data_IF_868913009443
#
_entry.id   IF_868913009443
#
_cell.length_a   1.000
_cell.length_b   1.000
_cell.length_c   1.000
_cell.angle_alpha   90.00
_cell.angle_beta   90.00
_cell.angle_gamma   90.00
#
_symmetry.space_group_name_H-M   'P 1'
#
loop_
_entity.id
_entity.type
_entity.pdbx_description
1 polymer ?
#
# COMPACT_ATOMS: atom_id res chain seq x y z
N UNK A 1 -20.35 33.68 -2.81
CA UNK A 1 -21.33 32.84 -2.55
C UNK A 1 -21.42 31.51 -3.13
N UNK A 2 -20.81 31.80 -4.13
CA UNK A 2 -20.62 29.92 -5.05
C UNK A 2 -20.12 29.18 -4.47
N UNK A 3 -18.64 29.47 -3.61
CA UNK A 3 -17.83 28.05 -2.86
C UNK A 3 -18.38 27.71 -1.86
N UNK A 4 -19.53 28.57 -1.52
CA UNK A 4 -20.73 27.73 0.05
C UNK A 4 -21.05 26.55 -0.26
N UNK A 5 -21.31 26.48 -1.54
CA UNK A 5 -22.42 25.31 -2.24
C UNK A 5 -21.32 23.80 -2.58
N UNK A 6 -19.91 23.96 -3.06
CA UNK A 6 -19.12 22.85 -3.41
C UNK A 6 -18.78 22.08 -2.06
N UNK A 7 -18.61 22.96 -1.45
CA UNK A 7 -17.58 21.96 0.01
C UNK A 7 -19.26 20.94 0.52
N UNK A 8 -20.27 21.56 0.61
CA UNK A 8 -21.70 20.18 1.05
C UNK A 8 -21.92 19.19 0.13
N UNK A 9 -21.35 19.68 -1.52
CA UNK A 9 -21.65 18.61 -2.30
C UNK A 9 -20.69 17.53 -2.71
N UNK A 10 -19.00 18.44 -2.43
CA UNK A 10 -18.44 17.29 -2.46
C UNK A 10 -18.63 16.23 -0.94
N UNK A 11 -18.79 16.45 0.03
CA UNK A 11 -19.42 15.69 1.41
C UNK A 11 -20.41 14.50 0.91
N UNK A 12 -21.17 14.74 -0.03
CA UNK A 12 -22.71 14.43 -0.18
C UNK A 12 -21.39 13.23 -0.96
N UNK A 13 -21.30 13.51 -2.02
CA UNK A 13 -20.14 12.24 -2.74
C UNK A 13 -19.25 11.16 -1.90
N UNK A 14 -19.13 11.55 -0.77
CA UNK A 14 -18.48 10.47 -0.45
C UNK A 14 -19.18 9.86 0.28
N UNK A 15 -20.86 9.64 0.61
CA UNK A 15 -22.15 8.81 1.67
C UNK A 15 -21.84 7.60 0.21
N UNK A 16 -21.26 7.60 -0.86
CA UNK A 16 -22.09 6.65 -1.69
C UNK A 16 -20.39 5.54 -2.32
N UNK A 17 -19.73 5.97 -1.67
CA UNK A 17 -18.22 5.17 -1.62
C UNK A 17 -18.28 3.86 -0.65
N UNK A 18 -19.45 2.74 -1.05
CA UNK A 18 -19.26 1.44 -0.80
C UNK A 18 -18.48 0.84 -1.24
N UNK A 19 -17.18 0.40 -1.46
CA UNK A 19 -16.78 -0.21 -2.35
C UNK A 19 -15.61 -1.07 -2.16
N UNK A 20 -15.31 -1.72 -0.19
CA UNK A 20 -14.04 -2.20 -0.09
C UNK A 20 -14.55 -3.48 0.40
N UNK A 21 -14.37 -4.94 0.24
CA UNK A 21 -14.45 -5.81 0.95
C UNK A 21 -13.43 -5.83 2.41
N UNK A 22 -13.14 -6.80 3.54
CA UNK A 22 -12.52 -6.99 4.78
C UNK A 22 -11.27 -6.82 4.17
N UNK A 23 -10.96 -7.94 3.25
CA UNK A 23 -9.62 -8.48 2.63
C UNK A 23 -8.84 -6.95 2.38
N UNK A 24 -9.50 -6.01 1.57
CA UNK A 24 -8.48 -5.14 0.48
C UNK A 24 -8.49 -4.16 1.91
N UNK A 25 -9.04 -3.71 3.05
CA UNK A 25 -9.06 -2.71 4.16
C UNK A 25 -7.97 -3.43 4.41
N UNK A 26 -7.66 -4.93 4.73
CA UNK A 26 -6.30 -5.31 5.30
C UNK A 26 -5.20 -5.13 4.61
N UNK A 27 -5.36 -5.46 3.27
CA UNK A 27 -4.54 -5.01 1.87
C UNK A 27 -3.98 -3.68 2.26
N UNK A 28 -4.51 -2.74 1.90
CA UNK A 28 -4.36 -1.28 2.19
C UNK A 28 -3.86 -0.86 3.46
N UNK A 29 -4.22 -1.49 4.88
CA UNK A 29 -3.51 -1.18 6.25
C UNK A 29 -2.09 -1.87 6.27
N UNK A 30 -1.90 -3.24 5.54
CA UNK A 30 -0.50 -2.92 5.96
C UNK A 30 0.46 -2.39 5.05
N UNK A 31 1.63 -1.75 6.30
CA UNK A 31 2.41 -0.81 5.97
C UNK A 31 4.37 -1.54 5.89
N UNK A 32 4.20 -1.49 4.87
CA UNK A 32 5.87 -2.36 4.29
C UNK A 32 7.23 -1.22 4.82
N UNK A 33 8.39 -1.56 5.68
CA UNK A 33 8.78 -0.37 6.30
C UNK A 33 9.73 -0.29 4.98
N UNK A 34 9.41 0.14 4.11
CA UNK A 34 10.28 -0.05 3.02
C UNK A 34 11.26 1.87 2.77
N UNK A 35 12.61 2.08 2.33
CA UNK A 35 13.23 3.29 2.50
C UNK A 35 14.49 2.83 2.45
N UNK A 36 15.82 3.79 2.94
CA UNK A 36 16.59 3.38 3.60
C UNK A 36 17.51 2.40 3.88
N UNK A 37 18.36 1.54 3.32
CA UNK A 37 19.19 0.14 3.50
C UNK A 37 18.76 0.24 5.32
N UNK A 38 19.59 1.40 5.64
CA UNK A 38 19.38 1.78 7.28
C UNK A 38 18.21 1.04 7.78
N UNK A 39 16.88 1.73 7.46
CA UNK A 39 16.05 1.56 8.09
C UNK A 39 14.89 0.23 7.81
N UNK A 40 14.94 -0.18 6.64
CA UNK A 40 14.80 -1.80 6.10
C UNK A 40 15.77 -3.03 7.36
N UNK A 41 17.12 -2.95 7.62
CA UNK A 41 18.08 -3.67 7.92
C UNK A 41 17.29 -3.71 9.59
N UNK A 42 16.64 -2.22 10.22
CA UNK A 42 15.78 -2.68 11.53
C UNK A 42 14.66 -2.71 11.59
N UNK A 43 13.94 -3.53 10.23
CA UNK A 43 12.74 -3.70 10.30
C UNK A 43 11.68 -2.48 10.82
N UNK A 44 11.91 -1.09 9.98
CA UNK A 44 11.62 -0.07 10.62
C UNK A 44 11.39 0.45 11.77
N UNK A 45 11.84 0.27 12.67
CA UNK A 45 12.33 0.60 14.56
C UNK A 45 12.97 2.23 14.11
N UNK A 46 12.63 3.08 13.47
CA UNK A 46 13.22 3.83 13.65
C UNK A 46 12.49 5.31 13.73
N UNK A 47 11.32 5.42 13.65
CA UNK A 47 10.79 6.40 14.27
C UNK A 47 11.36 7.46 15.30
N UNK A 48 12.17 6.61 16.41
CA UNK A 48 12.55 7.53 17.54
C UNK A 48 13.74 8.38 17.30
N UNK A 49 14.42 7.68 15.99
CA UNK A 49 16.31 8.28 15.94
C UNK A 49 16.41 9.24 15.44
N UNK A 50 15.60 9.38 13.94
CA UNK A 50 15.68 11.23 13.46
C UNK A 50 17.15 10.60 12.55
N UNK A 51 17.53 11.22 11.73
CA UNK A 51 18.60 11.76 11.18
C UNK A 51 18.86 10.25 9.60
N UNK A 52 17.29 10.35 9.39
CA UNK A 52 17.20 9.29 7.91
C UNK A 52 16.23 10.10 7.45
N UNK A 53 16.21 10.25 5.76
CA UNK A 53 14.97 10.87 5.02
C UNK A 53 14.23 9.98 5.30
N UNK A 54 13.75 8.72 5.14
CA UNK A 54 12.66 7.73 5.30
C UNK A 54 12.00 8.23 6.36
N UNK A 55 12.53 8.69 7.47
CA UNK A 55 11.79 8.75 8.72
C UNK A 55 11.05 9.98 8.66
N UNK A 56 10.81 10.96 7.69
CA UNK A 56 9.79 11.61 7.39
C UNK A 56 8.06 11.57 7.22
N UNK A 57 8.43 9.81 6.79
CA UNK A 57 6.91 9.61 6.99
C UNK A 57 6.73 8.41 8.09
N UNK A 58 7.07 8.64 9.19
CA UNK A 58 7.06 7.95 10.13
C UNK A 58 7.01 8.66 11.11
N UNK A 59 8.32 10.01 11.63
CA UNK A 59 8.17 10.99 12.35
C UNK A 59 8.61 11.97 11.73
N UNK A 60 7.94 13.42 11.56
CA UNK A 60 8.52 14.35 10.70
C UNK A 60 9.65 15.15 11.34
N UNK A 61 9.70 15.22 13.06
CA UNK A 61 10.45 15.59 13.33
C UNK A 61 12.18 14.96 13.84
N UNK A 62 12.14 14.00 12.83
CA UNK A 62 13.41 13.53 12.60
C UNK A 62 14.19 14.37 11.96
N UNK A 63 13.95 15.03 11.08
CA UNK A 63 14.33 16.06 10.49
C UNK A 63 15.59 17.31 11.07
N UNK A 64 15.17 17.10 12.19
CA UNK A 64 15.62 18.37 13.44
C UNK A 64 17.06 17.55 13.54
N UNK A 65 17.10 16.34 13.63
CA UNK A 65 18.56 15.53 13.98
C UNK A 65 19.73 16.22 12.68
N UNK A 66 19.25 16.58 11.54
CA UNK A 66 20.06 17.19 10.19
C UNK A 66 21.16 18.03 10.59
N UNK A 67 21.98 18.07 10.38
CA UNK A 67 23.05 19.23 10.52
C UNK A 67 24.22 19.48 9.21
N UNK A 68 24.02 18.84 8.34
CA UNK A 68 24.25 19.21 6.89
C UNK A 68 23.26 18.95 6.00
N UNK A 69 23.35 19.68 4.58
CA UNK A 69 22.48 19.57 3.06
C UNK A 69 22.99 17.75 2.67
N UNK A 70 21.72 16.73 2.28
CA UNK A 70 22.01 15.18 2.42
C UNK A 70 21.10 15.40 1.00
N UNK A 71 21.66 14.21 0.02
CA UNK A 71 20.69 13.87 -0.84
C UNK A 71 21.02 11.91 -0.36
N UNK A 72 19.94 11.21 -0.80
CA UNK A 72 19.66 10.15 -0.64
C UNK A 72 18.81 9.57 -1.71
N UNK A 73 19.66 8.56 -2.11
CA UNK A 73 19.07 7.36 -3.08
C UNK A 73 18.54 5.85 -2.40
N UNK A 74 17.90 5.32 -2.45
CA UNK A 74 17.50 4.25 -2.28
C UNK A 74 17.00 2.84 -3.82
N UNK A 75 17.86 2.25 -4.32
CA UNK A 75 17.12 1.50 -5.07
C UNK A 75 17.17 -0.43 -4.43
N UNK A 76 15.81 -0.92 -4.49
CA UNK A 76 15.70 -1.62 -3.91
C UNK A 76 15.29 -3.37 -5.19
N UNK A 77 16.00 -4.34 -4.69
CA UNK A 77 15.26 -5.54 -4.93
C UNK A 77 14.56 -6.63 -4.26
N UNK A 78 13.27 -6.90 -4.31
CA UNK A 78 12.71 -7.91 -3.66
C UNK A 78 12.34 -8.78 -4.11
N UNK A 79 12.75 -9.71 -3.51
CA UNK A 79 12.51 -11.36 -3.54
C UNK A 79 11.86 -12.14 -3.32
N UNK A 80 10.91 -12.35 -3.39
CA UNK A 80 9.56 -12.75 -3.26
C UNK A 80 9.50 -14.31 -3.17
N UNK A 81 9.21 -14.82 -2.57
CA UNK A 81 9.20 -16.75 -2.49
C UNK A 81 8.09 -17.06 -1.48
N UNK A 82 7.37 -17.60 -2.51
CA UNK A 82 5.87 -18.49 -1.59
C UNK A 82 5.98 -19.82 -2.00
N UNK A 83 5.98 -21.05 -1.05
CA UNK A 83 6.02 -22.33 -1.80
C UNK A 83 4.64 -22.87 -0.56
N UNK A 84 3.58 -23.54 -1.58
CA UNK A 84 2.57 -24.11 -0.77
C UNK A 84 2.37 -25.22 -2.04
N UNK A 85 1.93 -26.58 -1.06
CA UNK A 85 1.27 -27.88 -1.27
C UNK A 85 2.31 -28.04 -2.63
N UNK A 86 3.49 -28.00 -2.52
CA UNK A 86 4.66 -28.03 -3.76
C UNK A 86 4.84 -27.48 -4.95
N UNK A 87 4.08 -26.31 -5.06
CA UNK A 87 4.08 -24.97 -6.08
C UNK A 87 4.68 -24.45 -5.68
N UNK A 88 5.99 -24.12 -6.20
CA UNK A 88 7.08 -22.80 -6.01
C UNK A 88 7.12 -21.83 -6.65
N UNK A 89 6.43 -20.34 -6.06
CA UNK A 89 6.34 -19.32 -7.09
C UNK A 89 7.24 -18.32 -6.58
N UNK A 90 8.12 -18.05 -7.53
CA UNK A 90 9.01 -17.15 -7.05
C UNK A 90 8.94 -15.23 -7.65
N UNK A 91 9.22 -14.44 -7.22
CA UNK A 91 8.94 -13.01 -7.71
C UNK A 91 10.04 -12.57 -7.86
N UNK A 92 10.79 -11.72 -8.47
CA UNK A 92 11.77 -11.02 -8.49
C UNK A 92 11.51 -9.65 -8.80
N UNK A 93 11.23 -8.42 -8.11
CA UNK A 93 11.56 -7.11 -8.17
C UNK A 93 12.14 -5.98 -8.29
N UNK A 94 12.20 -5.16 -9.05
CA UNK A 94 12.82 -4.01 -8.75
C UNK A 94 12.15 -2.56 -8.07
N UNK A 95 12.44 -2.03 -7.22
CA UNK A 95 12.06 -1.14 -6.15
C UNK A 95 12.60 0.36 -6.29
N UNK A 96 11.83 1.37 -6.60
CA UNK A 96 12.61 2.70 -6.08
C UNK A 96 12.19 2.68 -4.49
N UNK A 97 13.25 2.23 -3.28
CA UNK A 97 12.96 2.32 -1.94
C UNK A 97 12.44 3.75 -1.41
N UNK A 98 13.56 4.68 -2.45
CA UNK A 98 13.19 6.23 -1.82
C UNK A 98 14.41 6.90 -2.05
N UNK A 99 13.70 8.25 -2.48
CA UNK A 99 14.10 9.38 -3.02
C UNK A 99 14.27 10.53 -2.05
N UNK A 100 15.58 11.04 -1.94
CA UNK A 100 15.13 12.53 -0.79
C UNK A 100 16.40 12.99 -0.97
N UNK A 101 15.88 14.25 -0.32
CA UNK A 101 17.08 15.27 -0.16
C UNK A 101 16.58 16.55 1.65
N UNK A 102 17.46 16.54 2.29
CA UNK A 102 17.19 17.68 2.49
C UNK A 102 18.29 18.94 3.09
N UNK A 103 17.93 19.98 2.81
CA UNK A 103 18.92 21.59 2.99
C UNK A 103 18.63 21.74 4.43
N UNK A 104 20.03 22.29 5.10
CA UNK A 104 20.03 22.40 6.44
C UNK A 104 20.91 23.65 6.83
N UNK A 105 20.15 24.69 7.00
CA UNK A 105 20.75 25.92 7.18
C UNK A 105 21.51 26.51 8.05
N UNK A 106 22.47 26.81 8.78
CA UNK A 106 22.74 27.34 10.26
C UNK A 106 22.58 29.03 10.35
N UNK A 107 21.18 29.79 10.48
CA UNK A 107 21.14 30.86 10.57
C UNK A 107 22.07 31.41 11.73
N UNK A 108 22.62 32.86 11.64
CA UNK A 108 23.74 33.46 12.40
C UNK A 108 23.08 34.27 13.39
N UNK A 109 22.12 33.24 14.03
CA UNK A 109 20.76 34.01 15.25
C UNK A 109 21.19 33.09 15.82
N UNK A 110 21.07 33.79 17.28
CA UNK A 110 21.21 33.08 18.83
C UNK A 110 19.79 32.35 19.42
N UNK A 111 18.78 32.77 18.27
CA UNK A 111 17.68 31.78 18.87
C UNK A 111 17.56 30.84 18.21
N UNK A 112 18.04 30.27 17.18
CA UNK A 112 17.59 29.65 15.62
C UNK A 112 19.14 28.49 15.58
N UNK A 113 19.68 27.73 16.15
CA UNK A 113 20.95 26.54 15.61
C UNK A 113 20.32 26.07 14.28
N UNK A 114 19.15 25.75 13.57
CA UNK A 114 19.09 24.82 12.68
C UNK A 114 17.84 25.01 11.86
N UNK A 115 17.71 25.52 10.84
CA UNK A 115 16.52 25.33 9.76
C UNK A 115 16.89 24.04 8.45
N UNK A 116 15.81 23.18 9.18
CA UNK A 116 16.03 22.07 7.97
C UNK A 116 14.37 22.27 7.12
N UNK A 117 14.66 21.79 5.90
CA UNK A 117 13.50 22.05 5.29
C UNK A 117 13.90 20.61 4.13
N UNK A 118 13.04 19.47 3.94
CA UNK A 118 13.30 18.28 3.33
C UNK A 118 12.20 17.79 2.74
N UNK A 119 12.66 17.03 1.14
CA UNK A 119 11.75 15.64 1.05
C UNK A 119 11.82 14.53 0.65
N UNK A 120 11.05 13.67 0.76
CA UNK A 120 11.47 12.40 0.68
C UNK A 120 10.03 11.75 0.28
N UNK A 121 10.78 11.11 -0.72
CA UNK A 121 9.95 9.83 -1.38
C UNK A 121 10.20 8.50 -0.67
N UNK A 122 9.06 7.88 -0.31
CA UNK A 122 9.39 6.55 0.04
C UNK A 122 8.30 5.35 -0.36
N UNK A 123 8.31 4.32 -0.47
CA UNK A 123 7.50 3.18 -0.69
C UNK A 123 7.29 2.83 -0.06
N UNK A 124 5.68 2.70 0.51
CA UNK A 124 5.33 2.67 1.63
C UNK A 124 4.42 0.91 1.51
N UNK A 125 4.18 0.72 0.43
CA UNK A 125 3.34 -0.43 -0.01
C UNK A 125 3.66 -0.82 -1.52
N UNK A 126 3.93 -2.32 -1.71
CA UNK A 126 4.11 -3.18 -2.91
C UNK A 126 2.87 -3.67 -3.45
N UNK A 127 2.05 -2.99 -4.24
CA UNK A 127 0.91 -4.20 -4.47
C UNK A 127 0.87 -4.87 -5.78
N UNK A 128 1.73 -4.78 -6.53
CA UNK A 128 2.51 -5.81 -7.48
C UNK A 128 2.98 -7.32 -6.67
N UNK A 129 2.32 -7.48 -5.51
CA UNK A 129 3.22 -8.89 -5.06
C UNK A 129 2.03 -9.96 -5.56
N UNK A 130 1.91 -10.50 -6.73
CA UNK A 130 1.03 -11.44 -7.49
C UNK A 130 1.84 -12.56 -7.66
N UNK A 131 1.22 -13.60 -5.76
CA UNK A 131 2.00 -15.04 -6.52
C UNK A 131 0.41 -15.18 -6.18
N UNK A 132 0.41 -15.95 -7.72
CA UNK A 132 -0.68 -16.95 -8.13
C UNK A 132 -0.36 -18.14 -7.43
N UNK A 133 -0.88 -18.50 -6.93
CA UNK A 133 -1.11 -19.83 -6.16
C UNK A 133 -2.30 -20.82 -7.13
N UNK A 134 -2.28 -21.37 -8.03
CA UNK A 134 -3.23 -22.59 -8.88
C UNK A 134 -3.14 -23.38 -7.93
N UNK A 135 -4.15 -23.80 -7.09
CA UNK A 135 -4.35 -24.89 -6.69
C UNK A 135 -5.59 -25.49 -7.50
N UNK A 136 -5.10 -27.02 -8.17
CA UNK A 136 -5.71 -27.83 -9.11
C UNK A 136 -6.32 -28.62 -7.73
N UNK A 137 -7.49 -28.91 -7.38
CA UNK A 137 -7.60 -30.03 -6.87
C UNK A 137 -8.49 -30.58 -7.96
N UNK A 138 -7.85 -31.98 -7.57
CA UNK A 138 -8.47 -32.88 -8.41
C UNK A 138 -9.74 -33.87 -8.49
N UNK A 139 -10.27 -33.44 -7.49
CA UNK A 139 -11.80 -33.95 -6.77
C UNK A 139 -12.68 -32.70 -7.48
N UNK A 140 -12.91 -32.01 -8.35
CA UNK A 140 -14.18 -30.72 -8.84
C UNK A 140 -14.72 -30.32 -7.66
N UNK A 141 -14.74 -30.51 -6.36
CA UNK A 141 -15.26 -29.67 -5.25
C UNK A 141 -14.50 -28.40 -4.75
N UNK A 142 -13.66 -27.97 -5.42
CA UNK A 142 -13.68 -26.66 -5.16
C UNK A 142 -12.93 -26.16 -6.35
N UNK A 143 -13.64 -25.04 -6.67
CA UNK A 143 -13.71 -24.23 -8.05
C UNK A 143 -14.19 -22.45 -7.91
N UNK A 144 -13.80 -21.87 -8.43
CA UNK A 144 -14.31 -20.52 -8.55
C UNK A 144 -15.36 -20.28 -8.39
N UNK A 145 -15.97 -21.18 -10.04
CA UNK A 145 -17.54 -21.46 -9.91
C UNK A 145 -18.39 -21.69 -8.42
N UNK A 146 -17.95 -22.46 -7.78
CA UNK A 146 -18.52 -22.87 -6.60
C UNK A 146 -18.75 -21.98 -5.54
N UNK A 147 -17.40 -21.21 -5.54
CA UNK A 147 -17.42 -19.83 -4.21
C UNK A 147 -18.66 -18.83 -5.17
N UNK A 148 -18.56 -18.79 -6.21
CA UNK A 148 -19.99 -17.79 -7.19
C UNK A 148 -21.37 -18.29 -6.77
N UNK A 149 -21.61 -19.98 -6.65
CA UNK A 149 -22.97 -20.06 -6.57
C UNK A 149 -23.40 -20.09 -4.89
N UNK A 150 -22.18 -20.06 -4.08
CA UNK A 150 -22.39 -20.00 -2.73
C UNK A 150 -22.49 -18.52 -2.30
N UNK A 151 -22.02 -17.59 -2.42
CA UNK A 151 -22.05 -15.91 -3.21
C UNK A 151 -23.63 -15.42 -3.58
N UNK A 152 -23.43 -16.58 -4.64
CA UNK A 152 -25.23 -15.97 -5.00
C UNK A 152 -26.59 -16.56 -4.46
N UNK A 153 -26.25 -17.80 -3.56
CA UNK A 153 -27.30 -18.59 -2.98
C UNK A 153 -28.01 -17.75 -2.42
N UNK A 154 -29.69 -17.73 -2.97
CA UNK A 154 -30.83 -16.92 -2.19
C UNK A 154 -30.53 -15.49 -2.93
N UNK A 155 -30.08 -15.03 -3.54
CA UNK A 155 -29.85 -14.18 -4.22
C UNK A 155 -30.71 -13.99 -5.89
N UNK A 156 -31.61 -12.83 -5.90
CA UNK A 156 -32.18 -12.54 -7.36
C UNK A 156 -30.89 -12.42 -8.60
N UNK A 157 -31.49 -12.42 -9.53
CA UNK A 157 -30.29 -11.98 -10.49
C UNK A 157 -29.73 -10.52 -10.75
N UNK A 158 -31.02 -9.67 -9.85
CA UNK A 158 -30.90 -8.28 -10.23
C UNK A 158 -29.75 -7.67 -8.25
N UNK A 159 -29.46 -8.53 -8.10
CA UNK A 159 -28.80 -8.62 -6.82
C UNK A 159 -27.52 -8.77 -6.52
N UNK A 160 -27.15 -9.85 -7.72
CA UNK A 160 -26.13 -10.31 -7.83
C UNK A 160 -25.11 -9.15 -8.21
N UNK A 161 -23.63 -9.33 -7.30
CA UNK A 161 -22.42 -8.57 -8.10
C UNK A 161 -21.70 -8.62 -9.30
N UNK A 162 -22.04 -7.32 -10.20
CA UNK A 162 -21.47 -7.22 -11.15
C UNK A 162 -20.07 -7.52 -11.96
N UNK A 163 -19.45 -7.66 -10.89
CA UNK A 163 -17.90 -8.10 -11.05
C UNK A 163 -17.40 -9.09 -10.61
N UNK A 164 -18.52 -10.27 -10.00
CA UNK A 164 -18.07 -11.69 -9.87
C UNK A 164 -19.09 -12.41 -10.22
N UNK A 165 -20.27 -12.34 -9.17
CA UNK A 165 -21.59 -13.29 -9.26
C UNK A 165 -22.54 -12.78 -10.74
N UNK A 166 -22.40 -11.80 -11.16
CA UNK A 166 -23.33 -11.11 -12.10
C UNK A 166 -22.49 -11.88 -13.49
N UNK A 167 -21.47 -11.35 -13.31
CA UNK A 167 -20.39 -11.90 -14.68
C UNK A 167 -20.39 -13.58 -14.91
N UNK A 168 -20.52 -14.25 -13.52
CA UNK A 168 -20.63 -15.38 -13.55
C UNK A 168 -22.52 -15.79 -14.31
N UNK A 169 -22.85 -15.60 -13.70
CA UNK A 169 -24.50 -15.77 -14.38
C UNK A 169 -24.72 -15.44 -15.70
N UNK A 170 -23.85 -14.12 -16.39
CA UNK A 170 -24.04 -13.69 -17.58
C UNK A 170 -23.64 -14.62 -18.56
N UNK A 171 -22.27 -15.59 -18.12
CA UNK A 171 -21.77 -16.36 -18.59
C UNK A 171 -22.22 -18.05 -18.30
N UNK A 172 -23.69 -18.32 -18.02
CA UNK A 172 -23.94 -19.43 -17.49
C UNK A 172 -23.24 -20.46 -16.54
N UNK A 173 -22.47 -19.96 -15.80
CA UNK A 173 -21.80 -20.75 -14.86
C UNK A 173 -22.55 -20.73 -13.58
N UNK A 174 -23.95 -20.15 -13.32
CA UNK A 174 -24.59 -20.42 -12.39
C UNK A 174 -25.71 -20.53 -12.69
N UNK A 175 -25.92 -21.83 -12.55
CA UNK A 175 -27.54 -22.79 -12.95
C UNK A 175 -28.29 -23.21 -11.82
#
# INVERSE_FOLDING_TARGET
MKILYILPTLLLFSLFASAQNEEDALRFSRLTPFGSARVTAMGGAFGALGGDLTTLSTNPGGIGVFRKSEISFTSMLDFAHAKTKGIDNEKNMYLLGGLGFVLSFQPMSNKWKNINIGFNYTNLNNFNRNIFQGYYETNGDSSLSNIWKEEADGLSPQELNDFTTGLAYDAYMLT
#
